data_IF_730308412985
#
_entry.id   IF_730308412985
#
_cell.length_a   1.000
_cell.length_b   1.000
_cell.length_c   1.000
_cell.angle_alpha   90.00
_cell.angle_beta   90.00
_cell.angle_gamma   90.00
#
_symmetry.space_group_name_H-M   'P 1'
#
loop_
_entity.id
_entity.type
_entity.pdbx_description
1 polymer ?
#
# COMPACT_ATOMS: atom_id res chain seq x y z
N UNK A 1 10.58 -2.60 13.28
CA UNK A 1 9.77 -4.30 12.58
C UNK A 1 10.28 -5.33 12.78
N UNK A 2 9.09 -5.96 13.52
CA UNK A 2 9.86 -7.52 13.83
C UNK A 2 10.31 -8.36 12.51
N UNK A 3 11.11 -9.34 13.03
CA UNK A 3 11.85 -10.27 12.20
C UNK A 3 10.90 -11.23 12.02
N UNK A 4 11.15 -11.66 10.48
CA UNK A 4 10.24 -13.12 10.43
C UNK A 4 10.85 -14.26 10.11
N UNK A 5 11.12 -14.45 11.36
CA UNK A 5 11.83 -15.80 11.87
C UNK A 5 12.71 -16.85 11.18
N UNK A 6 13.70 -16.39 10.24
CA UNK A 6 14.33 -17.32 9.50
C UNK A 6 13.78 -16.83 7.90
N UNK A 7 12.84 -16.78 7.56
CA UNK A 7 12.01 -16.64 6.24
C UNK A 7 12.98 -15.71 5.21
N UNK A 8 13.57 -14.72 5.74
CA UNK A 8 14.47 -13.91 4.56
C UNK A 8 15.78 -14.72 4.56
N UNK A 9 15.91 -15.87 5.14
CA UNK A 9 17.27 -16.85 4.53
C UNK A 9 16.50 -17.74 3.35
N UNK A 10 15.48 -17.50 3.27
CA UNK A 10 14.91 -18.73 2.36
C UNK A 10 15.20 -18.28 0.95
N UNK A 11 15.20 -18.93 -0.12
CA UNK A 11 15.33 -18.69 -1.79
C UNK A 11 13.97 -18.10 -1.50
N UNK A 12 13.70 -17.24 -1.94
CA UNK A 12 12.26 -16.51 -2.23
C UNK A 12 11.72 -16.20 -3.73
N UNK A 13 10.47 -16.75 -3.76
CA UNK A 13 9.73 -16.15 -5.03
C UNK A 13 8.66 -15.25 -4.93
N UNK A 14 8.19 -14.12 -5.08
CA UNK A 14 7.13 -12.95 -4.79
C UNK A 14 6.37 -13.11 -6.11
N UNK A 15 5.37 -13.52 -6.03
CA UNK A 15 4.20 -13.59 -7.19
C UNK A 15 2.94 -12.80 -6.82
N UNK A 16 3.04 -11.41 -7.42
CA UNK A 16 2.70 -10.62 -7.87
C UNK A 16 2.69 -10.00 -9.01
N UNK A 17 1.10 -8.74 -9.23
CA UNK A 17 0.85 -8.42 -10.97
C UNK A 17 1.40 -6.77 -10.70
N UNK A 18 0.73 -6.04 -11.64
CA UNK A 18 1.11 -4.70 -11.48
C UNK A 18 0.32 -4.39 -12.86
N UNK A 19 -0.72 -3.21 -12.83
CA UNK A 19 -1.20 -2.67 -14.07
C UNK A 19 -1.80 -1.14 -13.97
N UNK A 20 -1.93 -0.66 -14.99
CA UNK A 20 -2.69 0.69 -15.12
C UNK A 20 -4.42 0.17 -14.70
N UNK A 21 -5.14 -0.74 -14.51
CA UNK A 21 -6.38 -1.41 -14.29
C UNK A 21 -5.98 -1.75 -12.13
N UNK A 22 -4.78 -2.59 -12.03
CA UNK A 22 -5.29 -2.92 -10.83
C UNK A 22 -4.08 -2.49 -9.36
N UNK A 23 -3.36 -1.03 -10.49
CA UNK A 23 -2.06 -0.20 -9.35
C UNK A 23 -0.67 -1.02 -9.93
N UNK A 24 -0.46 -0.14 -9.14
CA UNK A 24 0.87 -0.94 -8.91
C UNK A 24 1.15 -1.12 -7.30
N UNK A 25 0.58 -1.04 -6.32
CA UNK A 25 0.18 -1.16 -5.01
C UNK A 25 1.20 -2.30 -4.37
N UNK A 26 0.62 -3.08 -5.15
CA UNK A 26 1.45 -4.93 -4.82
C UNK A 26 2.70 -5.11 -4.99
N UNK A 27 3.68 -4.68 -6.30
CA UNK A 27 4.80 -4.82 -6.55
C UNK A 27 5.60 -3.50 -5.53
N UNK A 28 4.84 -2.18 -5.29
CA UNK A 28 5.21 -1.11 -4.35
C UNK A 28 6.14 -2.05 -2.75
N UNK A 29 4.83 -2.22 -2.66
CA UNK A 29 4.76 -3.05 -1.01
C UNK A 29 5.67 -4.06 -0.83
N UNK A 30 5.83 -5.22 -2.01
CA UNK A 30 6.42 -6.28 -2.20
C UNK A 30 7.89 -5.61 -2.26
N UNK A 31 8.70 -4.61 -2.77
CA UNK A 31 9.89 -4.18 -3.13
C UNK A 31 10.69 -3.81 -1.99
N UNK A 32 9.55 -3.11 -1.21
CA UNK A 32 9.53 -2.58 0.47
C UNK A 32 10.15 -4.23 1.42
N UNK A 33 9.49 -4.92 1.48
CA UNK A 33 9.63 -6.50 2.15
C UNK A 33 11.01 -6.95 1.31
N UNK A 34 11.18 -6.91 -0.14
CA UNK A 34 11.91 -7.78 -0.67
C UNK A 34 13.66 -7.16 0.17
N UNK A 35 13.56 -5.46 0.97
CA UNK A 35 14.64 -5.37 1.45
C UNK A 35 15.27 -6.02 2.18
N UNK A 36 14.19 -7.34 3.30
CA UNK A 36 14.39 -7.63 4.14
C UNK A 36 15.34 -9.27 3.62
N UNK A 37 15.00 -9.80 2.93
CA UNK A 37 15.19 -10.98 1.81
C UNK A 37 17.12 -11.30 1.36
N UNK A 38 17.37 -12.14 1.83
CA UNK A 38 18.64 -12.41 1.21
C UNK A 38 19.22 -13.00 -0.36
N UNK A 39 17.88 -14.11 -0.63
CA UNK A 39 17.94 -14.23 -1.83
C UNK A 39 16.34 -14.26 -2.50
N UNK A 40 16.09 -13.05 -3.01
CA UNK A 40 14.87 -12.95 -3.73
C UNK A 40 14.27 -12.76 -5.47
N UNK A 41 13.33 -13.72 -5.68
CA UNK A 41 12.97 -13.18 -7.33
C UNK A 41 11.51 -12.53 -7.00
N UNK A 42 10.97 -12.56 -8.50
CA UNK A 42 9.60 -11.66 -8.74
C UNK A 42 8.98 -12.54 -10.12
N UNK A 43 7.64 -12.86 -9.84
CA UNK A 43 6.77 -13.74 -10.89
C UNK A 43 6.14 -12.87 -11.37
N UNK A 44 5.97 -12.22 -12.39
CA UNK A 44 4.31 -11.22 -13.26
C UNK A 44 4.23 -11.47 -14.05
N UNK A 45 3.17 -11.23 -14.76
CA UNK A 45 2.44 -11.59 -15.80
C UNK A 45 2.83 -9.50 -16.23
N UNK A 46 3.10 -9.69 -17.70
CA UNK A 46 3.30 -8.48 -18.41
C UNK A 46 1.85 -8.10 -18.74
N UNK A 47 1.69 -6.80 -18.15
CA UNK A 47 -0.02 -5.92 -18.59
C UNK A 47 0.04 -4.66 -18.95
N UNK A 48 -0.82 -4.21 -19.15
CA UNK A 48 -0.78 -2.84 -19.62
C UNK A 48 -0.70 -1.97 -18.53
N UNK A 49 0.44 -1.19 -18.57
CA UNK A 49 0.52 -0.16 -17.62
C UNK A 49 1.72 -0.61 -16.63
N UNK A 50 2.29 -2.09 -16.77
CA UNK A 50 2.97 -2.62 -15.37
C UNK A 50 4.13 -2.04 -15.16
N UNK A 51 4.69 -2.14 -13.60
CA UNK A 51 5.74 -1.46 -13.43
C UNK A 51 6.80 -2.47 -13.25
N UNK A 52 6.79 -3.79 -13.77
CA UNK A 52 7.77 -4.85 -14.08
C UNK A 52 8.91 -4.41 -14.34
N UNK A 53 9.30 -3.68 -15.50
CA UNK A 53 10.89 -3.13 -15.24
C UNK A 53 11.29 -2.07 -14.42
N UNK A 54 10.89 -1.68 -13.07
CA UNK A 54 11.31 -0.81 -12.31
C UNK A 54 11.46 -1.92 -10.98
N UNK A 55 11.46 -3.78 -11.31
CA UNK A 55 11.74 -4.52 -10.22
C UNK A 55 13.50 -5.05 -10.57
N UNK A 56 14.17 -4.15 -9.58
CA UNK A 56 15.59 -4.07 -9.46
C UNK A 56 16.37 -5.85 -9.13
N UNK A 57 15.45 -6.49 -8.56
CA UNK A 57 15.60 -8.04 -8.23
C UNK A 57 15.35 -8.83 -9.43
N UNK A 58 15.95 -10.22 -8.99
CA UNK A 58 15.57 -11.24 -10.23
C UNK A 58 14.55 -11.31 -10.37
N UNK A 59 14.07 -11.11 -12.02
CA UNK A 59 12.34 -11.04 -12.34
C UNK A 59 12.23 -12.88 -13.67
N UNK A 60 11.11 -13.39 -13.50
CA UNK A 60 10.57 -14.01 -14.54
C UNK A 60 9.12 -13.38 -15.18
N UNK A 61 9.30 -13.20 -16.13
CA UNK A 61 7.99 -12.87 -16.74
C UNK A 61 7.09 -14.21 -17.01
N UNK A 62 5.92 -14.17 -16.57
CA UNK A 62 4.82 -15.30 -16.90
C UNK A 62 4.33 -14.79 -18.02
N UNK A 63 3.76 -16.71 -18.80
CA UNK A 63 3.37 -16.24 -19.99
C UNK A 63 1.41 -16.56 -19.38
N UNK A 64 1.12 -17.05 -18.49
CA UNK A 64 0.10 -16.93 -17.94
C UNK A 64 -0.50 -16.74 -16.70
N UNK A 65 -2.23 -16.91 -16.09
CA UNK A 65 -1.70 -16.82 -14.60
C UNK A 65 -1.81 -18.34 -13.80
N UNK A 66 -1.54 -19.24 -14.72
CA UNK A 66 -1.82 -20.76 -14.79
C UNK A 66 -1.03 -21.10 -13.45
N UNK A 67 -1.47 -21.89 -12.79
CA UNK A 67 -1.01 -22.52 -11.43
C UNK A 67 0.66 -23.46 -12.08
N UNK A 68 0.02 -24.19 -12.76
CA UNK A 68 1.13 -25.10 -13.71
C UNK A 68 2.30 -24.39 -14.42
N UNK A 69 2.36 -23.35 -15.04
CA UNK A 69 3.30 -22.57 -15.03
C UNK A 69 4.18 -21.92 -13.99
N UNK A 70 3.71 -21.34 -12.74
CA UNK A 70 4.25 -21.01 -11.32
C UNK A 70 4.67 -22.07 -10.87
N UNK A 71 4.26 -23.76 -10.66
CA UNK A 71 4.67 -24.69 -9.80
C UNK A 71 5.79 -25.00 -10.91
N UNK A 72 6.24 -24.98 -11.98
CA UNK A 72 7.45 -25.30 -12.87
C UNK A 72 8.51 -24.38 -12.53
N UNK A 73 8.14 -23.43 -12.63
CA UNK A 73 8.84 -22.27 -12.25
C UNK A 73 9.75 -22.07 -10.71
N UNK A 74 8.50 -22.38 -9.96
CA UNK A 74 8.93 -23.13 -8.21
C UNK A 74 10.29 -24.13 -8.21
N UNK A 75 9.54 -25.31 -8.81
CA UNK A 75 10.38 -26.58 -8.91
C UNK A 75 12.29 -26.70 -9.84
N UNK A 76 11.82 -25.87 -10.95
CA UNK A 76 12.76 -25.60 -12.18
C UNK A 76 13.95 -24.43 -11.07
N UNK A 77 13.40 -23.81 -10.06
CA UNK A 77 14.80 -23.17 -9.36
C UNK A 77 14.87 -23.65 -7.91
N UNK A 78 13.90 -24.55 -7.36
CA UNK A 78 13.91 -24.86 -6.45
C UNK A 78 13.51 -23.87 -5.18
N UNK A 79 12.94 -23.01 -5.35
CA UNK A 79 12.36 -21.98 -4.04
C UNK A 79 11.72 -22.59 -3.32
N UNK A 80 11.87 -21.87 -1.80
CA UNK A 80 12.14 -22.50 -0.85
C UNK A 80 10.60 -21.60 0.00
N UNK A 81 10.53 -20.69 -0.58
CA UNK A 81 8.88 -19.78 -0.12
C UNK A 81 8.66 -18.97 -1.07
N UNK A 82 7.32 -19.57 -1.48
CA UNK A 82 6.46 -18.33 -2.32
C UNK A 82 5.55 -17.34 -1.37
N UNK A 83 6.19 -16.05 -1.99
CA UNK A 83 5.40 -14.93 -1.25
C UNK A 83 3.71 -14.49 -2.27
N UNK A 84 2.63 -14.78 -1.71
CA UNK A 84 1.75 -14.30 -3.35
C UNK A 84 1.14 -13.19 -2.46
N UNK A 85 1.16 -12.11 -3.75
CA UNK A 85 0.48 -10.91 -3.50
C UNK A 85 0.00 -10.49 -4.14
N UNK A 86 -1.58 -11.17 -4.25
CA UNK A 86 -2.51 -11.40 -5.70
C UNK A 86 -4.00 -11.95 -5.15
N UNK A 87 -4.71 -10.94 -5.69
CA UNK A 87 -6.33 -11.22 -4.95
C UNK A 87 -6.88 -12.51 -5.78
N UNK A 88 -6.36 -13.11 -6.93
CA UNK A 88 -6.32 -14.39 -7.61
C UNK A 88 -6.22 -15.43 -7.10
N UNK A 89 -5.93 -15.15 -6.17
CA UNK A 89 -5.55 -16.52 -5.28
C UNK A 89 -6.26 -17.02 -4.93
N UNK A 90 -6.93 -18.62 -5.15
CA UNK A 90 -7.69 -18.86 -3.66
C UNK A 90 -6.88 -19.70 -2.92
N UNK A 91 -7.56 -20.22 -1.75
CA UNK A 91 -7.34 -21.45 -1.05
C UNK A 91 -7.44 -22.91 -1.63
N UNK A 92 -8.05 -23.05 -2.90
CA UNK A 92 -7.64 -24.24 -3.29
C UNK A 92 -6.46 -24.09 -4.61
N UNK A 93 -6.19 -22.79 -4.33
CA UNK A 93 -4.93 -22.28 -5.76
C UNK A 93 -3.59 -22.94 -4.76
N UNK A 94 -3.73 -22.18 -3.51
CA UNK A 94 -2.16 -22.01 -2.93
C UNK A 94 -2.24 -23.88 -2.08
N UNK A 95 -3.20 -24.60 -1.78
CA UNK A 95 -3.35 -25.75 -1.61
C UNK A 95 -3.02 -26.73 -2.53
N UNK A 96 -3.31 -26.37 -3.91
CA UNK A 96 -2.51 -27.20 -5.30
C UNK A 96 -1.03 -26.64 -5.60
N UNK A 97 -0.99 -25.56 -5.07
CA UNK A 97 0.71 -24.96 -5.02
C UNK A 97 1.52 -25.40 -4.42
N UNK A 98 0.84 -25.78 -2.80
CA UNK A 98 2.19 -26.65 -1.64
C UNK A 98 1.93 -28.20 -2.23
N UNK A 99 1.19 -28.81 -2.45
CA UNK A 99 1.35 -30.03 -3.10
C UNK A 99 2.21 -30.37 -4.39
N UNK A 100 1.72 -29.55 -5.04
CA UNK A 100 3.03 -29.54 -6.07
C UNK A 100 4.57 -29.59 -5.92
N UNK A 101 4.62 -28.70 -5.06
CA UNK A 101 5.70 -28.07 -5.12
C UNK A 101 6.93 -28.61 -3.87
N UNK A 102 5.95 -28.36 -2.81
CA UNK A 102 6.21 -28.35 -1.22
C UNK A 102 6.56 -27.69 -0.54
N UNK A 103 6.61 -26.24 -1.26
CA UNK A 103 6.78 -25.06 -1.40
C UNK A 103 6.23 -24.33 0.15
N UNK A 104 6.80 -23.52 1.20
CA UNK A 104 6.28 -22.85 1.95
C UNK A 104 5.36 -21.79 1.02
N UNK A 105 4.42 -21.36 1.88
CA UNK A 105 3.47 -20.21 1.27
C UNK A 105 3.51 -18.85 2.30
N UNK A 106 3.78 -17.76 2.08
CA UNK A 106 3.57 -16.61 2.89
C UNK A 106 2.27 -15.73 1.61
N UNK A 107 1.04 -15.51 2.33
CA UNK A 107 0.21 -14.67 1.91
C UNK A 107 -0.35 -13.65 2.22
N UNK A 108 -0.11 -12.42 1.05
CA UNK A 108 -0.88 -10.98 1.96
C UNK A 108 -1.84 -11.39 1.62
N UNK A 109 -2.65 -10.81 2.80
CA UNK A 109 -4.15 -10.71 3.57
C UNK A 109 -4.51 -9.36 3.50
N UNK A 110 -5.70 -8.76 2.93
CA UNK A 110 -5.84 -7.30 3.42
C UNK A 110 -7.11 -7.36 4.13
N UNK A 111 -7.84 -8.74 3.69
CA UNK A 111 -9.31 -8.53 3.97
C UNK A 111 -9.82 -9.54 4.49
N UNK A 112 -9.07 -10.83 5.19
CA UNK A 112 -9.87 -11.89 6.12
C UNK A 112 -9.85 -12.36 5.28
N UNK A 113 -9.83 -13.24 4.10
CA UNK A 113 -9.81 -14.90 3.22
C UNK A 113 -9.25 -15.89 3.75
N UNK A 114 -9.80 -16.97 3.45
CA UNK A 114 -9.12 -18.51 3.52
C UNK A 114 -8.43 -18.99 2.94
N UNK A 115 -6.82 -19.22 4.06
CA UNK A 115 -5.55 -19.76 3.39
C UNK A 115 -5.39 -20.64 3.60
N UNK A 116 -4.77 -21.39 2.31
CA UNK A 116 -3.79 -22.78 2.97
C UNK A 116 -2.60 -22.66 2.66
N UNK A 117 -2.10 -21.70 3.85
CA UNK A 117 -0.92 -20.86 3.58
C UNK A 117 0.07 -21.22 5.26
N UNK A 118 1.68 -21.16 4.84
CA UNK A 118 2.09 -21.58 6.18
C UNK A 118 1.90 -19.81 6.86
N UNK A 119 2.23 -19.02 6.03
CA UNK A 119 2.25 -17.83 6.98
C UNK A 119 1.02 -16.76 6.96
N UNK A 120 0.71 -15.81 6.96
CA UNK A 120 0.22 -14.40 6.84
C UNK A 120 0.61 -13.87 6.91
N UNK A 121 0.61 -12.59 5.87
CA UNK A 121 1.38 -11.39 6.18
C UNK A 121 0.27 -10.34 6.06
N UNK A 122 -0.64 -9.57 7.22
CA UNK A 122 -1.56 -8.63 6.60
C UNK A 122 -0.47 -6.99 7.53
N UNK A 123 -0.02 -6.29 6.53
CA UNK A 123 0.77 -5.13 6.81
C UNK A 123 -0.50 -3.97 6.90
N UNK A 124 -1.38 -3.78 7.26
CA UNK A 124 -2.54 -2.88 7.93
C UNK A 124 -2.72 -2.83 9.44
N UNK A 125 -2.65 -1.51 10.13
CA UNK A 125 -3.03 -0.81 11.15
C UNK A 125 -4.14 -1.85 11.96
N UNK A 126 -5.00 -1.97 11.18
CA UNK A 126 -6.43 -3.14 11.40
C UNK A 126 -6.43 -3.99 11.49
N UNK A 127 -4.88 -4.78 11.71
CA UNK A 127 -5.07 -6.32 11.30
C UNK A 127 -4.59 -6.89 12.88
N UNK A 128 -6.04 -7.71 13.13
CA UNK A 128 -5.72 -8.50 14.09
C UNK A 128 -5.45 -10.41 14.07
N UNK A 129 -4.86 -10.85 14.89
CA UNK A 129 -4.74 -11.82 14.58
C UNK A 129 -5.26 -13.05 14.93
N UNK A 130 -6.07 -12.21 16.17
CA UNK A 130 -7.54 -13.48 16.06
C UNK A 130 -8.27 -13.40 15.23
N UNK A 131 -8.68 -12.16 14.45
CA UNK A 131 -9.34 -12.66 12.99
C UNK A 131 -9.18 -13.65 12.17
N UNK A 132 -8.12 -14.48 12.57
CA UNK A 132 -7.44 -15.79 11.40
C UNK A 132 -7.77 -16.63 12.01
N UNK A 133 -8.11 -17.07 13.12
CA UNK A 133 -8.05 -18.59 13.76
C UNK A 133 -9.25 -19.48 12.97
N UNK A 134 -10.16 -19.30 12.46
CA UNK A 134 -10.76 -19.84 11.08
C UNK A 134 -10.85 -19.77 9.62
N UNK A 135 -9.77 -19.12 9.49
CA UNK A 135 -9.63 -18.95 8.05
C UNK A 135 -8.06 -19.05 7.71
N UNK A 136 -7.19 -19.86 8.48
CA UNK A 136 -5.83 -20.40 8.38
C UNK A 136 -5.51 -21.80 9.03
N UNK A 137 -4.99 -22.79 8.23
CA UNK A 137 -5.10 -24.33 8.77
C UNK A 137 -3.98 -24.30 10.23
N UNK A 138 -4.17 -25.35 11.07
CA UNK A 138 -3.80 -25.54 12.51
C UNK A 138 -1.65 -25.12 11.93
N UNK A 139 -1.51 -24.36 12.42
CA UNK A 139 -0.18 -24.14 12.69
C UNK A 139 0.40 -23.03 11.27
N UNK A 140 -0.24 -22.46 11.11
CA UNK A 140 -0.29 -21.11 10.25
C UNK A 140 0.07 -19.77 11.01
N UNK A 141 1.47 -19.47 10.74
CA UNK A 141 2.10 -18.46 12.14
C UNK A 141 1.25 -17.01 11.46
N UNK A 142 0.70 -16.28 11.68
CA UNK A 142 0.22 -14.70 11.27
C UNK A 142 0.98 -13.88 12.06
N UNK A 143 1.49 -12.85 11.13
CA UNK A 143 2.29 -11.42 10.92
C UNK A 143 1.06 -10.27 10.99
N UNK A 144 0.97 -9.53 11.56
CA UNK A 144 0.18 -8.75 11.38
C UNK A 144 0.35 -7.68 12.73
N UNK A 145 -0.58 -6.30 11.91
CA UNK A 145 -0.53 -4.92 12.88
C UNK A 145 0.69 -4.27 12.90
N UNK A 146 0.71 -3.29 13.41
CA UNK A 146 1.81 -2.15 13.53
C UNK A 146 3.06 -2.65 13.35
N UNK A 147 3.68 -3.57 14.08
CA UNK A 147 5.19 -4.24 13.96
C UNK A 147 5.13 -4.47 12.54
N UNK A 148 4.71 -5.16 11.89
CA UNK A 148 4.95 -5.83 10.46
C UNK A 148 4.74 -4.68 9.36
N UNK A 149 4.04 -3.39 9.41
CA UNK A 149 4.01 -2.22 8.11
C UNK A 149 4.87 -2.12 7.25
N UNK A 150 4.13 -2.07 6.20
CA UNK A 150 5.62 -1.79 5.40
C UNK A 150 5.53 -0.13 4.96
N UNK A 151 6.17 0.72 5.01
CA UNK A 151 6.22 1.97 5.55
C UNK A 151 7.60 2.36 4.53
N UNK A 152 8.13 3.27 3.69
CA UNK A 152 9.38 3.54 3.16
C UNK A 152 10.03 3.89 4.00
N UNK A 153 11.08 3.82 4.45
CA UNK A 153 12.50 4.38 5.12
C UNK A 153 12.42 5.53 5.38
N UNK A 154 12.50 6.44 4.34
CA UNK A 154 12.21 8.19 4.45
C UNK A 154 11.01 8.60 5.45
N UNK A 155 10.12 8.04 6.15
CA UNK A 155 8.93 8.15 6.99
C UNK A 155 9.06 7.61 8.44
N UNK A 156 10.17 7.08 8.32
CA UNK A 156 11.04 6.52 10.07
C UNK A 156 11.94 7.52 10.23
N UNK A 157 12.61 8.06 9.38
CA UNK A 157 13.77 9.03 9.15
C UNK A 157 13.08 10.48 9.82
N UNK A 158 12.31 10.35 8.87
CA UNK A 158 11.32 11.89 8.79
C UNK A 158 10.86 11.83 10.27
N UNK A 159 10.00 10.95 10.59
CA UNK A 159 9.49 11.03 12.28
C UNK A 159 10.07 11.36 13.35
N UNK A 160 11.94 11.30 12.75
CA UNK A 160 12.33 11.66 14.15
C UNK A 160 13.16 13.46 13.53
N UNK A 161 12.43 13.71 13.04
CA UNK A 161 12.64 15.37 12.61
C UNK A 161 11.93 16.14 12.88
N UNK A 162 12.19 17.08 13.87
CA UNK A 162 11.30 18.46 14.06
C UNK A 162 10.52 19.67 13.01
N UNK A 163 9.77 19.73 12.39
CA UNK A 163 9.52 20.71 11.33
C UNK A 163 8.52 21.49 11.82
N UNK A 164 9.00 22.57 11.51
CA UNK A 164 8.34 23.64 11.38
C UNK A 164 6.76 23.49 10.25
N UNK A 165 5.49 23.61 10.35
CA UNK A 165 4.37 23.51 10.18
C UNK A 165 3.90 24.53 9.25
N UNK A 166 4.58 24.68 8.00
CA UNK A 166 4.36 25.92 7.14
C UNK A 166 2.87 25.55 5.75
N UNK A 167 1.91 24.58 6.31
CA UNK A 167 0.84 24.25 5.47
C UNK A 167 0.13 24.11 6.88
N UNK A 168 -1.47 24.36 6.47
CA UNK A 168 -2.39 23.76 7.38
C UNK A 168 -2.84 22.64 7.47
N UNK A 169 -2.94 22.23 5.70
CA UNK A 169 -2.98 20.89 5.28
C UNK A 169 -2.52 20.53 4.37
N UNK A 170 -2.13 19.03 4.24
CA UNK A 170 -1.31 18.25 3.27
C UNK A 170 -2.32 17.69 2.28
N UNK A 171 -2.78 17.47 1.28
CA UNK A 171 -3.49 16.71 0.30
C UNK A 171 -2.60 15.74 -0.21
N UNK A 172 -3.09 14.35 0.06
CA UNK A 172 -2.74 13.35 -0.88
C UNK A 172 -3.71 12.09 -1.28
N UNK A 173 -4.61 12.43 -2.34
CA UNK A 173 -5.62 11.09 -2.71
C UNK A 173 -5.21 10.52 -3.97
N UNK A 174 -3.91 9.60 -3.08
CA UNK A 174 -3.29 8.50 -4.36
C UNK A 174 -2.15 9.40 -5.07
N UNK A 175 -1.89 8.55 -5.98
CA UNK A 175 -0.89 9.34 -7.28
C UNK A 175 -1.81 9.78 -8.59
N UNK A 176 -3.18 9.40 -8.73
CA UNK A 176 -3.78 9.56 -9.57
C UNK A 176 -5.04 10.40 -9.50
N UNK A 177 -5.51 10.28 -8.37
CA UNK A 177 -6.64 11.31 -7.35
C UNK A 177 -7.79 10.53 -8.17
N UNK A 178 -8.26 9.32 -8.37
CA UNK A 178 -9.26 8.83 -8.93
C UNK A 178 -10.67 9.53 -8.56
N UNK A 179 -10.82 10.21 -7.66
CA UNK A 179 -12.35 10.92 -7.09
C UNK A 179 -12.24 12.30 -7.27
N UNK A 180 -11.23 12.72 -7.77
CA UNK A 180 -10.96 14.08 -8.32
C UNK A 180 -11.37 15.47 -7.65
N UNK A 181 -11.08 14.70 -6.06
CA UNK A 181 -11.48 15.45 -4.37
C UNK A 181 -10.35 16.58 -4.50
N UNK A 182 -9.30 16.30 -4.93
CA UNK A 182 -8.15 17.08 -4.42
C UNK A 182 -8.32 18.80 -4.35
N UNK A 183 -8.65 18.97 -5.94
CA UNK A 183 -8.76 20.59 -6.59
C UNK A 183 -10.38 20.66 -5.46
N UNK A 184 -11.49 20.46 -5.67
CA UNK A 184 -12.79 20.33 -4.60
C UNK A 184 -12.24 21.00 -3.24
N UNK A 185 -11.43 20.00 -3.01
CA UNK A 185 -11.24 20.19 -0.73
C UNK A 185 -10.09 21.42 -0.72
N UNK A 186 -9.28 21.53 -2.19
CA UNK A 186 -8.59 22.55 -2.29
C UNK A 186 -8.87 24.26 -1.98
N UNK A 187 -9.93 24.10 -3.18
CA UNK A 187 -10.71 25.11 -3.09
C UNK A 187 -11.44 25.37 -2.07
N UNK A 188 -12.27 24.37 -1.34
CA UNK A 188 -13.06 24.48 0.02
C UNK A 188 -12.22 25.51 1.33
N UNK A 189 -10.91 24.57 1.09
CA UNK A 189 -10.07 25.44 2.12
C UNK A 189 -9.27 26.83 1.91
N UNK A 190 -8.87 27.22 0.50
CA UNK A 190 -8.64 28.21 -0.02
C UNK A 190 -9.75 29.38 0.26
N UNK A 191 -10.64 29.26 0.05
CA UNK A 191 -11.93 30.11 0.99
C UNK A 191 -11.89 30.44 2.03
N UNK A 192 -11.43 29.90 2.92
CA UNK A 192 -11.23 30.48 3.94
C UNK A 192 -9.71 30.84 4.41
N UNK A 193 -8.82 31.02 3.36
CA UNK A 193 -7.59 31.44 3.72
C UNK A 193 -6.55 30.80 3.99
N UNK A 194 -6.57 29.19 4.30
CA UNK A 194 -5.52 28.61 4.65
C UNK A 194 -4.66 28.36 3.97
N UNK A 195 -3.72 27.90 4.23
CA UNK A 195 -2.30 27.41 3.35
C UNK A 195 -2.22 26.12 3.03
N UNK A 196 -2.05 25.59 1.85
CA UNK A 196 -2.46 23.88 1.37
C UNK A 196 -1.22 23.34 0.40
N UNK A 197 -0.60 22.26 0.78
CA UNK A 197 0.04 21.48 -0.21
C UNK A 197 -0.82 20.33 -0.52
N UNK A 198 -0.86 20.90 -2.07
CA UNK A 198 -1.04 19.01 -2.67
C UNK A 198 0.21 18.44 -3.04
N UNK A 199 -0.03 17.03 -3.22
CA UNK A 199 1.02 16.13 -3.53
C UNK A 199 0.73 15.17 -3.93
N UNK A 200 0.76 14.83 -5.64
CA UNK A 200 0.36 14.18 -6.63
C UNK A 200 1.16 13.74 -7.27
N UNK A 201 0.87 12.98 -8.40
CA UNK A 201 1.63 12.19 -10.05
C UNK A 201 1.54 13.09 -10.92
N UNK A 202 2.16 12.85 -11.88
CA UNK A 202 1.85 13.40 -13.40
C UNK A 202 0.53 12.38 -14.12
N UNK A 203 0.31 11.23 -13.52
CA UNK A 203 -0.46 10.71 -13.65
C UNK A 203 -2.16 11.13 -12.86
N UNK A 204 -1.93 11.99 -12.67
CA UNK A 204 -3.31 12.94 -12.03
C UNK A 204 -4.46 13.49 -13.44
N UNK A 205 -5.67 12.67 -13.56
CA UNK A 205 -6.40 13.12 -14.34
C UNK A 205 -6.92 14.63 -14.41
N UNK A 206 -6.90 15.11 -13.27
CA UNK A 206 -7.16 16.39 -12.71
C UNK A 206 -6.21 17.67 -12.38
N UNK A 207 -5.16 16.95 -12.73
CA UNK A 207 -3.90 17.89 -12.46
C UNK A 207 -3.65 19.31 -13.70
N UNK A 208 -4.56 19.72 -14.55
CA UNK A 208 -4.70 20.29 -14.74
C UNK A 208 -5.88 22.27 -14.03
N UNK A 209 -6.38 21.55 -13.47
CA UNK A 209 -7.23 22.01 -12.81
C UNK A 209 -6.55 22.07 -11.29
N UNK A 210 -5.41 21.54 -10.47
CA UNK A 210 -4.57 22.02 -9.85
C UNK A 210 -3.76 22.74 -9.63
N UNK A 211 -3.14 22.45 -10.85
CA UNK A 211 -1.84 23.97 -11.91
C UNK A 211 -2.79 25.42 -11.51
N UNK A 212 -4.07 25.30 -12.58
CA UNK A 212 -4.73 26.08 -12.47
C UNK A 212 -4.82 26.50 -10.90
N UNK A 213 -5.32 26.67 -9.95
CA UNK A 213 -5.60 27.02 -8.74
C UNK A 213 -4.07 27.24 -8.46
N UNK A 214 -3.17 26.77 -8.24
CA UNK A 214 -1.57 27.16 -7.91
C UNK A 214 -1.00 28.00 -8.88
N UNK A 215 -1.72 28.51 -9.53
CA UNK A 215 -1.75 29.71 -10.83
C UNK A 215 -2.42 30.96 -9.98
N UNK A 216 -3.05 30.83 -9.23
CA UNK A 216 -4.07 31.88 -8.79
C UNK A 216 -3.99 32.25 -7.39
N UNK A 217 -3.30 31.25 -6.51
CA UNK A 217 -3.28 31.62 -4.88
C UNK A 217 -1.79 31.18 -4.25
N UNK A 218 -1.03 32.47 -3.92
CA UNK A 218 -0.13 32.00 -3.31
C UNK A 218 -0.35 31.32 -2.10
N UNK A 219 -1.51 30.90 -1.72
CA UNK A 219 -1.47 29.84 -0.69
C UNK A 219 -1.49 28.40 -1.09
N UNK A 220 -1.41 28.39 -2.29
CA UNK A 220 -1.03 26.48 -2.39
C UNK A 220 -0.19 26.20 -3.20
N UNK A 221 0.35 25.41 -2.85
CA UNK A 221 1.39 24.54 -3.53
C UNK A 221 1.16 23.02 -3.84
N UNK A 222 1.79 22.98 -5.50
CA UNK A 222 1.35 21.78 -5.92
C UNK A 222 2.82 21.08 -6.08
N UNK A 223 2.98 19.84 -5.86
CA UNK A 223 3.68 18.83 -5.53
C UNK A 223 3.63 18.07 -6.46
N UNK A 224 4.18 17.88 -7.80
CA UNK A 224 4.29 17.12 -8.73
C UNK A 224 5.26 15.66 -8.74
N UNK A 225 4.94 14.53 -8.67
CA UNK A 225 6.57 13.35 -8.88
C UNK A 225 7.48 13.70 -7.46
N UNK A 226 6.86 14.45 -6.82
CA UNK A 226 7.84 14.54 -5.40
C UNK A 226 8.09 13.32 -4.56
N UNK A 227 10.14 13.58 -4.57
CA UNK A 227 10.73 12.35 -3.95
C UNK A 227 10.45 13.03 -2.43
N UNK A 228 9.99 13.84 -1.84
CA UNK A 228 10.07 14.46 -0.63
C UNK A 228 8.66 14.07 -0.22
N UNK A 229 8.10 13.60 0.10
CA UNK A 229 6.58 12.96 0.00
C UNK A 229 6.72 12.95 1.83
N UNK A 230 7.62 12.46 2.17
CA UNK A 230 7.37 12.45 3.94
C UNK A 230 7.61 13.52 4.72
N UNK A 231 8.37 13.83 4.04
CA UNK A 231 8.95 15.99 4.39
C UNK A 231 7.57 16.78 3.92
N UNK A 232 7.06 16.52 3.16
CA UNK A 232 6.24 17.73 2.76
C UNK A 232 4.71 16.97 4.07
N UNK A 233 4.61 15.83 3.63
CA UNK A 233 3.28 15.17 5.08
C UNK A 233 3.95 16.16 6.33
N UNK A 234 4.98 16.33 7.00
CA UNK A 234 5.23 16.18 8.34
C UNK A 234 5.96 17.86 7.89
N UNK A 235 5.87 18.40 7.29
CA UNK A 235 5.41 20.12 7.37
C UNK A 235 3.80 20.55 7.12
N UNK A 236 2.98 19.72 7.56
CA UNK A 236 1.96 20.12 7.41
C UNK A 236 0.94 19.75 8.78
N UNK A 237 0.19 20.61 9.32
CA UNK A 237 -0.72 20.52 10.70
C UNK A 237 -1.46 19.65 10.56
N UNK A 238 -2.26 19.57 9.47
CA UNK A 238 -3.44 18.05 9.23
C UNK A 238 -3.20 17.68 7.67
N UNK A 239 -3.10 16.25 7.12
CA UNK A 239 -3.08 15.56 6.36
C UNK A 239 -4.70 15.20 5.65
N UNK A 240 -5.03 15.54 4.45
CA UNK A 240 -5.95 14.87 3.88
C UNK A 240 -5.69 13.53 3.15
N UNK A 241 -5.54 12.28 3.58
CA UNK A 241 -5.45 11.42 2.72
C UNK A 241 -6.54 10.51 2.44
N UNK A 242 -5.96 9.30 1.61
CA UNK A 242 -7.01 8.27 1.38
C UNK A 242 -6.71 6.98 1.67
N UNK A 243 -7.29 6.51 2.47
CA UNK A 243 -8.14 5.40 3.38
C UNK A 243 -6.96 4.16 2.70
N UNK A 244 -5.45 4.29 2.59
CA UNK A 244 -4.57 3.16 2.25
C UNK A 244 -4.01 3.00 2.68
N UNK A 245 -2.68 2.62 1.94
CA UNK A 245 -0.87 2.69 2.86
C UNK A 245 -0.70 4.28 2.89
N UNK A 246 -1.30 5.15 3.18
CA UNK A 246 -1.03 6.67 3.50
C UNK A 246 -1.67 6.43 4.87
N UNK A 247 -2.42 5.96 5.12
CA UNK A 247 -2.67 5.84 6.65
C UNK A 247 -1.34 5.12 7.55
N UNK A 248 -0.74 4.40 7.00
CA UNK A 248 0.42 3.78 7.57
C UNK A 248 1.61 4.57 7.39
N UNK A 249 1.86 5.35 6.62
CA UNK A 249 2.83 6.96 6.70
C UNK A 249 2.74 7.28 7.22
N UNK A 250 1.05 8.08 7.49
CA UNK A 250 0.97 9.04 8.42
C UNK A 250 1.25 8.79 9.98
N UNK A 251 0.63 7.12 10.16
CA UNK A 251 0.73 7.20 11.48
C UNK A 251 2.33 6.54 11.97
N UNK A 252 3.02 6.20 11.43
CA UNK A 252 4.77 6.13 11.58
C UNK A 252 5.01 7.81 11.92
N UNK A 253 4.53 8.63 10.50
CA UNK A 253 5.07 9.85 10.92
C UNK A 253 4.62 10.57 12.46
N UNK A 254 3.65 10.12 13.04
CA UNK A 254 2.79 10.65 13.76
C UNK A 254 1.98 11.92 13.68
N UNK A 255 1.42 12.04 12.18
CA UNK A 255 0.71 13.04 11.92
C UNK A 255 -0.60 12.69 11.96
N UNK A 256 -1.17 14.22 12.51
CA UNK A 256 -2.79 14.54 12.39
C UNK A 256 -3.02 14.16 11.06
N UNK A 257 -4.36 13.43 10.93
CA UNK A 257 -4.86 13.13 9.66
C UNK A 257 -6.30 12.82 9.54
N UNK A 258 -7.05 13.34 8.77
CA UNK A 258 -8.65 13.24 7.97
C UNK A 258 -7.92 11.91 6.89
N UNK A 259 -8.53 10.45 7.22
CA UNK A 259 -8.49 9.68 5.92
C UNK A 259 -10.03 9.77 5.10
N UNK A 260 -9.81 9.42 3.27
CA UNK A 260 -10.90 9.90 2.52
C UNK A 260 -11.28 8.18 2.06
N UNK A 261 -12.13 7.83 1.87
CA UNK A 261 -12.53 5.99 1.56
C UNK A 261 -13.26 6.22 -0.30
N UNK A 262 -12.33 5.83 -1.14
CA UNK A 262 -12.81 6.09 -2.13
C UNK A 262 -12.80 4.87 -3.09
N UNK A 263 -12.78 4.03 -2.38
CA UNK A 263 -12.81 2.08 -2.76
C UNK A 263 -13.59 1.27 -2.18
N UNK A 264 -13.72 0.15 -2.26
CA UNK A 264 -14.98 -0.51 -1.65
C UNK A 264 -13.79 -1.58 -0.77
N UNK A 265 -12.96 -2.05 -1.22
CA UNK A 265 -11.43 -2.54 -0.33
C UNK A 265 -10.86 -1.75 0.74
N UNK A 266 -11.27 -0.80 1.21
CA UNK A 266 -11.01 0.37 2.26
C UNK A 266 -12.11 -0.19 3.03
N UNK A 267 -13.10 -0.91 3.14
CA UNK A 267 -14.13 -0.65 4.42
C UNK A 267 -13.69 -1.43 5.73
N UNK A 268 -13.11 -2.55 5.78
CA UNK A 268 -12.04 -2.49 7.12
C UNK A 268 -11.21 -1.39 7.37
N UNK A 269 -10.92 -0.59 6.47
CA UNK A 269 -9.73 0.33 7.44
C UNK A 269 -10.59 1.48 7.71
N UNK A 270 -11.31 1.36 6.84
CA UNK A 270 -12.67 2.62 7.42
C UNK A 270 -13.01 2.42 8.61
N UNK A 271 -13.92 1.24 9.23
CA UNK A 271 -14.53 0.99 10.39
C UNK A 271 -13.40 0.76 11.59
N UNK A 272 -12.23 0.50 11.09
CA UNK A 272 -11.23 0.66 12.15
C UNK A 272 -10.43 2.07 12.80
N UNK A 273 -10.64 3.04 11.35
CA UNK A 273 -10.24 4.04 11.77
C UNK A 273 -11.65 5.07 12.69
N UNK A 274 -13.02 4.89 12.78
CA UNK A 274 -13.69 5.42 13.06
C UNK A 274 -13.79 4.47 14.25
N UNK A 275 -13.83 2.78 14.38
CA UNK A 275 -13.61 3.14 16.04
C UNK A 275 -12.73 3.18 17.02
N UNK A 276 -11.64 3.60 16.56
CA UNK A 276 -10.32 4.48 16.96
C UNK A 276 -9.94 5.74 16.86
N UNK A 277 -11.23 6.28 16.91
CA UNK A 277 -11.80 7.67 17.09
C UNK A 277 -10.88 8.97 15.93
N UNK A 278 -10.52 8.17 15.19
CA UNK A 278 -9.59 8.87 13.56
C UNK A 278 -10.98 9.47 12.90
N UNK A 279 -10.89 10.95 12.38
CA UNK A 279 -11.55 11.33 11.37
C UNK A 279 -11.64 10.61 9.87
N UNK A 280 -12.70 9.71 9.47
CA UNK A 280 -13.01 9.41 8.16
C UNK A 280 -13.86 9.51 7.49
N UNK A 281 -13.86 9.42 6.08
CA UNK A 281 -14.96 10.08 4.62
C UNK A 281 -15.55 9.16 4.25
N UNK A 282 -16.68 8.52 4.12
CA UNK A 282 -16.94 8.55 2.02
C UNK A 282 -16.90 9.46 1.13
N UNK A 283 -15.93 9.20 0.28
CA UNK A 283 -15.94 10.12 -1.15
C UNK A 283 -16.08 11.66 -0.53
N UNK A 284 -17.55 12.36 -0.76
CA UNK A 284 -17.39 13.78 -0.86
C UNK A 284 -17.52 14.18 0.36
N UNK A 285 -18.16 13.55 1.45
CA UNK A 285 -18.48 14.19 2.72
C UNK A 285 -18.08 14.45 3.65
N UNK A 286 -16.73 14.21 3.29
CA UNK A 286 -15.53 15.03 3.60
C UNK A 286 -15.32 16.76 3.79
N UNK A 287 -16.12 16.97 2.45
CA UNK A 287 -16.16 18.42 2.10
C UNK A 287 -17.41 18.83 3.12
N UNK A 288 -17.74 18.31 3.61
CA UNK A 288 -19.50 18.54 4.71
C UNK A 288 -18.65 18.98 6.08
N UNK A 289 -17.36 18.33 5.99
CA UNK A 289 -16.60 17.91 7.75
C UNK A 289 -15.03 19.81 7.61
N UNK A 290 -15.12 19.80 5.86
CA UNK A 290 -14.47 21.38 5.96
C UNK A 290 -14.90 22.41 6.32
#
# INVERSE_FOLDING_TARGET
MKEFKGLPLLKTLVRADSSSKIGHGHIRRDLLLAKKFSDISFASLRLEGDIFDEINYSKFSLRSGEIDELCKLINDNKFELLIIDHYGFSFEDERAIKEKTGVKILSFDDTYEKHFADYILNVNLYAQKARYEELVEKGCEVFCGSEFLLVRDEFYEEAQVKREKIYDYAIILGGTDISGLSAKISEKLLLKGLKIAVITTSGNKNLSALKELSSKSENFSLFVDSKNVARLMNEAKMLIITASSLVNEAYVLGAKFKAVCVADNQKEIFAWLKENGYEAYWGDEICLSL
#
